data_IF_896254376387
#
_entry.id   IF_896254376387
#
_cell.length_a   1.000
_cell.length_b   1.000
_cell.length_c   1.000
_cell.angle_alpha   90.00
_cell.angle_beta   90.00
_cell.angle_gamma   90.00
#
_symmetry.space_group_name_H-M   'P 1'
#
loop_
_entity.id
_entity.type
_entity.pdbx_description
1 polymer ?
#
# COMPACT_ATOMS: atom_id res chain seq x y z
N UNK A 1 -32.99 -22.60 24.31
CA UNK A 1 -31.76 -22.50 23.32
C UNK A 1 -30.45 -22.33 24.80
N UNK A 2 -29.36 -22.94 25.31
CA UNK A 2 -28.42 -22.66 25.55
C UNK A 2 -27.34 -22.97 24.92
N UNK A 3 -26.60 -21.65 24.71
CA UNK A 3 -25.24 -21.52 23.56
C UNK A 3 -24.46 -22.77 23.96
N UNK A 4 -23.82 -23.70 23.45
CA UNK A 4 -22.74 -24.84 23.53
C UNK A 4 -21.67 -24.36 23.69
N UNK A 5 -21.24 -24.30 24.67
CA UNK A 5 -19.93 -23.29 25.39
C UNK A 5 -18.68 -23.52 24.29
N UNK A 6 -18.79 -25.04 23.88
CA UNK A 6 -17.75 -26.11 23.12
C UNK A 6 -17.99 -25.64 21.43
N UNK A 7 -18.57 -24.85 21.30
CA UNK A 7 -18.62 -23.89 19.75
C UNK A 7 -17.39 -22.74 19.50
N UNK A 8 -16.99 -22.11 20.42
CA UNK A 8 -16.66 -20.63 20.78
C UNK A 8 -14.85 -20.83 21.01
N UNK A 9 -15.55 -22.21 21.59
CA UNK A 9 -13.41 -22.94 22.23
C UNK A 9 -12.50 -22.60 21.13
N UNK A 10 -13.36 -23.81 20.06
CA UNK A 10 -12.85 -23.53 18.29
C UNK A 10 -12.48 -21.97 17.29
N UNK A 11 -13.28 -21.26 17.98
CA UNK A 11 -13.36 -19.76 17.32
C UNK A 11 -12.04 -19.31 17.91
N UNK A 12 -11.90 -19.03 19.25
CA UNK A 12 -10.36 -18.98 20.00
C UNK A 12 -9.62 -19.50 19.41
N UNK A 13 -9.54 -20.64 19.18
CA UNK A 13 -8.26 -21.51 18.60
C UNK A 13 -7.99 -21.24 16.98
N UNK A 14 -8.99 -20.97 16.15
CA UNK A 14 -8.76 -20.62 14.84
C UNK A 14 -8.41 -19.18 14.32
N UNK A 15 -9.03 -18.24 15.69
CA UNK A 15 -8.52 -16.76 15.57
C UNK A 15 -7.43 -16.60 16.50
N UNK A 16 -6.77 -17.22 17.64
CA UNK A 16 -5.30 -17.09 17.92
C UNK A 16 -4.40 -17.51 16.51
N UNK A 17 -4.78 -18.46 15.44
CA UNK A 17 -3.57 -18.70 14.31
C UNK A 17 -3.95 -17.54 13.43
N UNK A 18 -4.48 -16.35 13.31
CA UNK A 18 -4.02 -14.40 13.22
C UNK A 18 -3.18 -14.38 13.68
N UNK A 19 -2.33 -14.55 14.88
CA UNK A 19 -1.08 -14.00 15.59
C UNK A 19 -0.11 -14.45 14.97
N UNK A 20 -0.29 -13.97 13.56
CA UNK A 20 1.19 -14.36 12.94
C UNK A 20 2.02 -15.38 12.80
N UNK A 21 1.17 -16.75 12.33
CA UNK A 21 2.24 -18.34 12.04
C UNK A 21 3.39 -18.48 11.18
N UNK A 22 3.41 -17.70 9.97
CA UNK A 22 4.48 -17.53 9.07
C UNK A 22 5.33 -16.85 9.23
N UNK A 23 5.73 -16.17 10.07
CA UNK A 23 7.25 -15.25 10.66
C UNK A 23 8.10 -16.48 10.96
N UNK A 24 7.04 -17.93 11.79
CA UNK A 24 8.67 -18.52 12.63
C UNK A 24 9.00 -19.60 11.78
N UNK A 25 8.37 -19.81 10.93
CA UNK A 25 8.78 -21.24 10.16
C UNK A 25 9.59 -20.82 9.17
N UNK A 26 9.74 -19.78 8.46
CA UNK A 26 10.61 -19.67 7.48
C UNK A 26 11.93 -19.09 8.13
N UNK A 27 11.96 -18.69 9.53
CA UNK A 27 13.22 -18.00 10.05
C UNK A 27 13.93 -19.52 10.95
N UNK A 28 13.24 -20.45 11.45
CA UNK A 28 13.68 -21.49 11.93
C UNK A 28 14.53 -22.54 10.86
N UNK A 29 13.96 -22.49 9.63
CA UNK A 29 14.60 -23.53 8.51
C UNK A 29 16.10 -22.49 7.62
N UNK A 30 15.95 -21.50 7.74
CA UNK A 30 17.18 -20.60 7.58
C UNK A 30 18.33 -20.57 8.43
N UNK A 31 17.75 -20.46 9.87
CA UNK A 31 18.93 -21.19 10.78
C UNK A 31 19.34 -22.24 10.94
N UNK A 32 18.60 -23.39 10.57
CA UNK A 32 19.45 -24.59 10.57
C UNK A 32 20.21 -25.16 9.16
N UNK A 33 20.03 -24.46 8.45
CA UNK A 33 20.70 -24.41 7.38
C UNK A 33 22.11 -23.88 7.18
N UNK A 34 21.88 -22.81 8.40
CA UNK A 34 23.24 -22.03 8.72
C UNK A 34 24.25 -22.36 9.72
N UNK A 35 23.69 -23.41 10.40
CA UNK A 35 24.20 -24.32 11.79
C UNK A 35 24.22 -23.44 12.94
N UNK A 36 23.43 -22.49 13.30
CA UNK A 36 23.13 -21.95 14.34
C UNK A 36 22.54 -22.43 15.66
N UNK A 37 23.09 -22.18 16.84
CA UNK A 37 22.45 -23.05 17.51
C UNK A 37 21.03 -22.21 18.31
N UNK A 38 19.76 -22.95 18.72
CA UNK A 38 18.37 -22.60 18.70
C UNK A 38 18.19 -21.89 19.89
N UNK A 39 19.24 -21.20 20.99
CA UNK A 39 18.82 -20.49 22.04
C UNK A 39 19.25 -18.90 22.14
N UNK A 40 20.11 -18.68 21.05
CA UNK A 40 20.28 -16.79 20.56
C UNK A 40 20.13 -16.82 19.29
N UNK A 41 19.19 -17.20 18.94
CA UNK A 41 18.68 -16.89 17.85
C UNK A 41 17.75 -15.54 17.54
N UNK A 42 16.75 -15.69 18.07
CA UNK A 42 15.89 -14.59 17.97
C UNK A 42 16.12 -12.88 18.40
N UNK A 43 17.11 -12.34 18.99
CA UNK A 43 17.61 -11.27 19.37
C UNK A 43 18.20 -10.87 18.63
N UNK A 44 19.59 -11.31 17.67
CA UNK A 44 20.17 -11.07 16.52
C UNK A 44 19.98 -11.05 15.48
N UNK A 45 19.15 -12.02 15.34
CA UNK A 45 18.25 -12.01 14.01
C UNK A 45 17.37 -10.59 13.30
N UNK A 46 16.25 -10.44 14.06
CA UNK A 46 15.28 -9.45 13.83
C UNK A 46 16.26 -8.29 13.62
N UNK A 47 17.53 -7.89 14.02
CA UNK A 47 18.36 -6.59 13.63
C UNK A 47 19.28 -6.69 13.07
N UNK A 48 19.48 -7.49 12.27
CA UNK A 48 20.14 -7.60 11.04
C UNK A 48 19.73 -8.29 9.73
N UNK A 49 18.82 -8.74 9.86
CA UNK A 49 18.22 -9.05 8.47
C UNK A 49 17.05 -8.05 8.27
N UNK A 50 16.39 -7.04 9.28
CA UNK A 50 15.84 -5.45 8.81
C UNK A 50 16.66 -5.23 8.52
N UNK A 51 17.80 -5.01 8.63
CA UNK A 51 18.89 -4.04 7.82
C UNK A 51 19.29 -3.99 6.69
N UNK A 52 19.77 -5.53 6.52
CA UNK A 52 19.82 -6.03 4.82
C UNK A 52 18.61 -6.02 4.25
N UNK A 53 17.59 -6.23 4.74
CA UNK A 53 16.78 -5.43 3.60
C UNK A 53 16.39 -4.17 3.34
N UNK A 54 16.26 -3.85 4.32
CA UNK A 54 16.19 -1.90 4.39
C UNK A 54 17.12 -1.50 3.26
N UNK A 55 18.18 -1.90 3.34
CA UNK A 55 19.51 -1.33 3.13
C UNK A 55 19.49 -1.92 0.90
N UNK A 56 19.23 -2.97 1.22
CA UNK A 56 19.22 -3.52 -0.20
C UNK A 56 17.65 -2.99 -0.48
N UNK A 57 16.60 -2.65 -0.21
CA UNK A 57 15.56 -2.30 -0.81
C UNK A 57 15.49 -0.27 -0.95
N UNK A 58 15.89 0.03 0.02
CA UNK A 58 16.44 1.41 -0.33
C UNK A 58 17.81 1.95 -1.43
N UNK A 59 18.71 0.99 -1.95
CA UNK A 59 19.47 0.72 -3.59
C UNK A 59 18.49 0.84 -4.31
N UNK A 60 17.70 -0.60 -4.05
CA UNK A 60 16.84 -0.54 -5.36
C UNK A 60 16.01 0.37 -6.10
N UNK A 61 15.46 1.16 -4.63
CA UNK A 61 14.08 1.94 -4.77
C UNK A 61 15.37 3.44 -5.46
N UNK A 62 16.52 3.42 -5.16
CA UNK A 62 17.53 4.78 -5.47
C UNK A 62 17.87 4.43 -6.68
N UNK A 63 17.94 3.14 -7.38
CA UNK A 63 18.44 3.52 -8.81
C UNK A 63 17.37 3.62 -9.93
N UNK A 64 16.18 3.55 -10.22
CA UNK A 64 15.40 3.57 -10.86
C UNK A 64 14.83 5.29 -11.14
N UNK A 65 14.91 6.37 -9.74
CA UNK A 65 14.99 7.72 -9.71
C UNK A 65 16.25 7.86 -10.02
N UNK A 66 17.13 7.76 -10.01
CA UNK A 66 18.56 8.51 -10.62
C UNK A 66 18.74 8.79 -12.25
N UNK A 67 18.04 7.67 -12.63
CA UNK A 67 18.11 7.37 -14.29
C UNK A 67 17.37 8.53 -14.76
N UNK A 68 16.80 9.32 -13.94
CA UNK A 68 15.62 10.38 -15.13
C UNK A 68 15.24 11.79 -14.25
N UNK A 69 16.86 11.95 -13.19
CA UNK A 69 16.99 13.61 -13.31
C UNK A 69 17.97 14.35 -13.75
N UNK A 70 18.97 13.75 -14.74
CA UNK A 70 19.95 14.39 -15.12
C UNK A 70 19.59 15.28 -16.50
N UNK A 71 19.46 15.97 -17.08
CA UNK A 71 19.31 16.92 -17.54
C UNK A 71 21.00 17.04 -18.72
N UNK A 72 20.65 17.91 -20.31
CA UNK A 72 21.85 17.72 -20.73
C UNK A 72 22.20 19.21 -20.89
N UNK A 73 23.96 19.22 -20.65
CA UNK A 73 24.45 20.80 -21.24
C UNK A 73 24.83 20.52 -22.52
N UNK A 74 24.73 21.70 -23.21
CA UNK A 74 25.34 21.55 -24.17
C UNK A 74 25.85 22.89 -25.39
N UNK A 75 26.68 23.53 -26.08
CA UNK A 75 27.11 24.28 -26.54
C UNK A 75 28.07 24.76 -27.88
N UNK A 76 28.11 25.45 -27.96
CA UNK A 76 29.32 25.73 -29.09
C UNK A 76 30.11 26.91 -28.38
N UNK A 77 31.44 26.15 -29.13
CA UNK A 77 32.89 27.43 -29.04
C UNK A 77 33.37 28.12 -29.98
N UNK A 78 33.66 28.83 -30.11
CA UNK A 78 34.40 30.25 -31.34
C UNK A 78 35.12 31.00 -31.07
N UNK A 79 36.00 31.33 -31.74
CA UNK A 79 37.30 31.55 -31.72
C UNK A 79 37.17 33.33 -32.85
N UNK A 80 37.50 34.36 -32.13
CA UNK A 80 37.33 35.84 -32.93
C UNK A 80 38.98 35.58 -32.84
N UNK A 81 39.35 35.95 -34.56
CA UNK A 81 40.63 36.25 -34.77
C UNK A 81 40.89 37.94 -34.94
N UNK A 82 42.60 38.41 -34.88
CA UNK A 82 42.67 39.89 -35.17
C UNK A 82 41.75 40.75 -36.33
N UNK A 83 41.76 39.90 -37.68
CA UNK A 83 41.07 40.10 -38.30
C UNK A 83 39.38 39.93 -38.33
N UNK A 84 38.81 40.11 -37.33
CA UNK A 84 37.45 39.81 -36.93
C UNK A 84 36.63 38.74 -37.30
N UNK A 85 37.43 37.47 -38.13
CA UNK A 85 36.95 36.95 -38.37
C UNK A 85 36.34 35.63 -36.84
N UNK A 86 35.23 34.91 -36.93
CA UNK A 86 34.40 34.46 -35.89
C UNK A 86 34.77 32.79 -36.36
N UNK A 87 35.76 31.81 -35.91
CA UNK A 87 35.49 30.46 -36.45
C UNK A 87 35.57 29.19 -35.24
N UNK A 88 34.30 28.51 -35.50
CA UNK A 88 34.54 27.15 -34.16
C UNK A 88 36.05 26.77 -34.13
N UNK A 89 35.78 26.06 -32.75
CA UNK A 89 36.82 25.72 -32.29
C UNK A 89 37.05 24.36 -32.11
N UNK A 90 37.48 23.55 -33.07
CA UNK A 90 37.64 22.53 -32.84
C UNK A 90 38.72 21.71 -31.72
N UNK A 91 38.22 21.14 -31.18
CA UNK A 91 39.03 19.90 -29.54
C UNK A 91 39.67 21.16 -28.34
N UNK A 92 38.49 22.29 -28.31
CA UNK A 92 38.57 22.77 -27.17
C UNK A 92 38.32 21.98 -25.89
N UNK A 93 38.77 22.04 -25.06
CA UNK A 93 38.89 21.35 -23.64
C UNK A 93 37.55 22.62 -22.62
N UNK A 94 36.28 21.60 -22.25
CA UNK A 94 35.44 22.16 -21.43
C UNK A 94 35.10 21.31 -20.18
N UNK A 95 35.79 22.27 -18.84
CA UNK A 95 36.21 21.71 -17.67
C UNK A 95 35.32 22.15 -17.32
N UNK A 96 34.14 21.73 -16.07
CA UNK A 96 32.79 21.84 -15.35
C UNK A 96 33.49 21.41 -13.82
N UNK A 97 32.89 22.81 -13.43
CA UNK A 97 32.90 22.69 -11.75
C UNK A 97 31.52 22.58 -11.28
N UNK A 98 31.40 22.11 -10.14
CA UNK A 98 30.17 22.30 -9.27
C UNK A 98 30.33 23.65 -8.56
N UNK A 99 29.52 24.08 -8.15
CA UNK A 99 29.37 25.85 -7.35
C UNK A 99 29.03 25.33 -6.31
N UNK A 100 28.09 24.59 -5.57
CA UNK A 100 27.19 24.58 -4.87
C UNK A 100 28.00 23.29 -3.65
N UNK A 101 28.86 22.57 -4.29
CA UNK A 101 29.64 21.57 -3.47
C UNK A 101 30.91 21.77 -4.61
N UNK A 102 32.23 20.96 -3.60
CA UNK A 102 33.33 20.85 -3.86
C UNK A 102 33.03 19.68 -5.02
N UNK A 103 33.35 19.59 -6.27
CA UNK A 103 33.09 18.72 -7.08
C UNK A 103 33.22 19.31 -8.69
N UNK A 104 33.76 18.13 -9.38
CA UNK A 104 33.73 18.68 -10.94
C UNK A 104 33.51 17.28 -11.99
N UNK A 105 32.71 17.84 -12.64
CA UNK A 105 32.70 16.81 -14.05
C UNK A 105 33.39 16.49 -14.81
N UNK A 106 33.68 15.33 -15.60
CA UNK A 106 34.38 14.97 -16.54
C UNK A 106 34.33 15.99 -17.77
N UNK A 107 35.76 16.69 -18.10
CA UNK A 107 36.09 17.44 -18.90
C UNK A 107 35.67 17.09 -20.46
N UNK A 108 35.15 17.42 -21.42
CA UNK A 108 34.64 17.45 -22.57
C UNK A 108 35.85 18.06 -23.99
N UNK A 109 35.92 17.68 -24.98
CA UNK A 109 36.24 18.30 -26.04
C UNK A 109 35.03 18.73 -27.03
N UNK A 110 35.31 19.44 -27.30
CA UNK A 110 34.42 20.04 -28.93
C UNK A 110 34.81 19.55 -30.08
N UNK A 111 34.03 19.56 -30.77
CA UNK A 111 33.73 18.75 -32.14
C UNK A 111 34.72 19.85 -33.54
N UNK A 112 34.30 19.52 -34.63
CA UNK A 112 35.10 19.65 -35.67
C UNK A 112 34.23 21.12 -36.04
N UNK A 113 33.10 20.88 -35.39
CA UNK A 113 32.33 22.41 -35.43
C UNK A 113 32.29 23.58 -34.16
N UNK A 114 33.04 23.44 -33.38
CA UNK A 114 33.38 23.58 -32.03
C UNK A 114 32.11 23.32 -31.06
N UNK A 115 31.45 22.51 -31.20
CA UNK A 115 30.33 21.95 -30.40
C UNK A 115 30.40 20.80 -29.12
N UNK A 116 29.89 21.10 -27.93
CA UNK A 116 30.07 20.72 -26.81
C UNK A 116 28.99 20.10 -26.57
N UNK A 117 28.83 18.81 -25.77
CA UNK A 117 27.91 18.09 -25.22
C UNK A 117 27.96 17.25 -23.79
N UNK A 118 27.52 17.54 -22.78
CA UNK A 118 27.15 16.44 -21.82
C UNK A 118 26.36 16.11 -21.47
N UNK A 119 25.70 14.35 -21.61
CA UNK A 119 24.67 13.85 -21.55
C UNK A 119 23.62 14.30 -20.26
N UNK A 120 24.49 14.02 -19.05
CA UNK A 120 23.41 13.98 -18.10
C UNK A 120 24.15 14.92 -16.66
N UNK A 121 23.87 16.05 -16.59
CA UNK A 121 23.95 16.76 -15.18
C UNK A 121 22.94 16.63 -14.40
N UNK A 122 23.33 16.37 -12.99
CA UNK A 122 22.15 16.04 -11.54
C UNK A 122 22.26 17.48 -11.41
N UNK A 123 21.09 17.79 -10.80
CA UNK A 123 20.71 18.90 -10.26
C UNK A 123 21.94 19.74 -9.12
N UNK A 124 21.87 20.99 -9.71
CA UNK A 124 22.90 21.90 -9.24
C UNK A 124 23.53 23.21 -9.71
N UNK A 125 24.50 23.73 -8.96
CA UNK A 125 24.83 25.00 -9.96
C UNK A 125 26.15 24.69 -10.44
N UNK A 126 25.92 24.90 -11.75
CA UNK A 126 27.98 24.64 -12.69
C UNK A 126 28.44 25.55 -13.26
N UNK A 127 29.61 25.65 -13.65
CA UNK A 127 30.23 27.01 -14.48
C UNK A 127 30.86 25.92 -15.19
N UNK A 128 31.50 26.32 -16.87
CA UNK A 128 31.97 26.22 -17.26
C UNK A 128 33.69 27.32 -18.00
N UNK A 129 34.80 26.58 -17.60
CA UNK A 129 36.05 27.09 -17.96
C UNK A 129 36.37 26.62 -19.33
N UNK A 130 36.58 26.64 -20.60
CA UNK A 130 36.83 26.79 -21.81
C UNK A 130 38.89 27.08 -22.04
N UNK A 131 39.21 26.34 -22.54
CA UNK A 131 40.47 25.98 -22.86
C UNK A 131 40.54 25.60 -24.26
N UNK A 132 41.82 26.60 -25.07
CA UNK A 132 41.72 26.19 -26.70
C UNK A 132 43.17 26.38 -26.73
N UNK A 133 43.97 25.66 -27.85
CA UNK A 133 44.80 26.25 -28.11
C UNK A 133 44.92 27.90 -28.82
N UNK A 134 46.48 28.61 -28.48
CA UNK A 134 45.81 30.21 -29.48
C UNK A 134 44.93 30.80 -28.83
N UNK A 135 43.99 30.56 -27.81
CA UNK A 135 42.84 31.34 -27.71
C UNK A 135 43.10 31.68 -25.83
N UNK A 136 42.61 32.75 -25.49
CA UNK A 136 42.54 33.00 -24.13
C UNK A 136 41.49 31.91 -23.44
N UNK A 137 41.59 31.81 -22.11
CA UNK A 137 40.76 31.12 -21.28
C UNK A 137 39.03 32.03 -21.20
N UNK A 138 37.58 31.07 -21.79
CA UNK A 138 36.96 31.37 -21.62
C UNK A 138 36.09 31.25 -20.28
N UNK A 139 35.22 31.95 -19.95
CA UNK A 139 34.04 31.30 -18.70
C UNK A 139 32.48 31.69 -18.92
N UNK A 140 32.16 30.32 -18.30
CA UNK A 140 30.53 30.43 -18.77
C UNK A 140 29.95 30.44 -17.23
N UNK A 141 29.62 31.58 -16.56
CA UNK A 141 28.82 31.08 -14.98
C UNK A 141 27.26 31.02 -15.07
N UNK A 142 27.09 30.19 -13.86
CA UNK A 142 25.92 30.08 -13.38
C UNK A 142 24.88 28.47 -14.80
N UNK A 143 25.77 28.28 -14.78
CA UNK A 143 25.29 26.92 -15.86
C UNK A 143 24.08 26.13 -15.17
N UNK A 144 23.13 25.69 -15.96
CA UNK A 144 22.09 24.71 -15.28
C UNK A 144 21.81 23.24 -16.11
N UNK A 145 21.45 22.77 -15.74
CA UNK A 145 21.09 20.94 -16.40
C UNK A 145 19.80 21.32 -17.15
N UNK A 146 19.65 21.52 -18.31
CA UNK A 146 18.73 21.53 -19.81
C UNK A 146 19.26 22.56 -20.27
N UNK A 147 20.64 23.41 -20.27
CA UNK A 147 20.76 24.42 -21.04
C UNK A 147 21.59 23.46 -22.67
N UNK A 148 21.04 23.53 -23.82
CA UNK A 148 21.68 23.21 -25.14
C UNK A 148 22.37 24.08 -25.93
N UNK A 149 21.72 25.25 -25.83
CA UNK A 149 22.39 26.29 -26.56
C UNK A 149 22.98 26.96 -26.27
N UNK A 150 24.56 26.68 -25.41
CA UNK A 150 25.23 27.26 -24.97
C UNK A 150 26.09 28.40 -25.83
N UNK A 151 26.26 29.73 -26.29
CA UNK A 151 27.96 29.49 -26.76
C UNK A 151 29.23 31.06 -26.35
N UNK A 152 30.29 30.54 -26.28
CA UNK A 152 31.29 31.32 -26.36
C UNK A 152 32.02 31.58 -26.84
N UNK A 153 32.23 33.39 -27.28
CA UNK A 153 33.19 33.61 -28.32
C UNK A 153 34.72 33.68 -27.54
N UNK A 154 35.88 33.01 -27.35
CA UNK A 154 37.03 33.41 -27.32
C UNK A 154 37.94 34.30 -28.27
N UNK A 155 38.65 34.69 -27.27
CA UNK A 155 39.73 35.78 -27.94
C UNK A 155 41.02 35.23 -28.24
N UNK A 156 41.75 35.18 -29.09
CA UNK A 156 43.05 35.32 -29.02
C UNK A 156 44.07 34.72 -28.32
N UNK A 157 44.99 33.92 -27.84
CA UNK A 157 45.39 34.05 -26.59
C UNK A 157 46.86 32.74 -26.79
N UNK A 158 47.46 32.55 -25.48
CA UNK A 158 48.36 31.75 -24.97
C UNK A 158 48.15 30.07 -25.09
N UNK A 159 47.07 30.35 -24.89
CA UNK A 159 45.90 28.73 -25.40
C UNK A 159 46.34 28.31 -23.75
N UNK A 160 46.50 28.76 -22.53
CA UNK A 160 46.84 28.66 -21.15
C UNK A 160 45.44 27.65 -21.25
N UNK A 161 45.45 26.77 -19.91
CA UNK A 161 44.85 26.17 -19.53
C UNK A 161 44.46 26.35 -18.28
N UNK A 162 43.40 26.73 -17.37
CA UNK A 162 43.57 27.65 -16.19
C UNK A 162 42.94 26.11 -15.31
N UNK A 163 44.04 26.11 -14.27
CA UNK A 163 43.56 25.53 -12.89
C UNK A 163 42.15 25.38 -12.49
N UNK A 164 42.13 24.65 -11.45
CA UNK A 164 40.61 24.48 -10.80
C UNK A 164 40.26 25.66 -10.26
N UNK A 165 41.88 26.11 -9.42
CA UNK A 165 41.41 26.68 -8.52
C UNK A 165 41.78 28.62 -9.31
N UNK A 166 42.28 29.09 -10.04
CA UNK A 166 42.73 30.12 -10.73
C UNK A 166 40.82 29.80 -11.92
N UNK A 167 40.45 29.23 -12.30
CA UNK A 167 38.83 29.03 -12.66
C UNK A 167 37.83 29.58 -11.97
N UNK A 168 37.89 28.71 -10.75
CA UNK A 168 36.93 29.20 -9.48
C UNK A 168 37.22 30.79 -9.06
N UNK A 169 38.18 31.27 -9.39
CA UNK A 169 38.47 32.53 -8.65
C UNK A 169 38.02 33.34 -9.96
N UNK A 170 37.81 33.33 -11.26
CA UNK A 170 37.64 34.00 -11.90
C UNK A 170 35.84 33.61 -12.24
N UNK A 171 35.50 32.75 -12.00
CA UNK A 171 34.23 32.34 -11.99
C UNK A 171 32.87 32.66 -10.75
N UNK A 172 33.87 33.04 -9.99
CA UNK A 172 33.42 33.93 -8.58
C UNK A 172 33.07 35.35 -8.98
N UNK A 173 34.09 35.58 -9.25
CA UNK A 173 34.25 37.29 -9.48
C UNK A 173 33.29 37.35 -10.81
N UNK A 174 32.94 36.65 -11.59
CA UNK A 174 32.08 36.84 -12.82
C UNK A 174 30.54 37.23 -12.55
N UNK A 175 30.29 35.96 -11.58
CA UNK A 175 28.57 35.92 -10.91
C UNK A 175 28.60 36.72 -10.37
N UNK A 176 29.92 38.18 -9.51
CA UNK A 176 29.38 39.28 -8.88
C UNK A 176 29.51 40.53 -9.65
N UNK A 177 29.62 39.98 -11.15
CA UNK A 177 29.76 41.26 -12.15
C UNK A 177 28.38 40.91 -13.38
N UNK A 178 28.00 39.86 -13.82
CA UNK A 178 26.55 39.35 -14.14
C UNK A 178 25.53 39.77 -12.93
N UNK A 179 25.13 41.13 -13.43
CA UNK A 179 23.84 41.12 -12.77
C UNK A 179 22.86 39.84 -13.72
N UNK A 180 21.78 39.88 -12.77
CA UNK A 180 20.51 38.30 -13.45
C UNK A 180 20.43 39.05 -14.77
N UNK A 181 21.11 38.07 -15.61
CA UNK A 181 20.78 37.89 -17.55
C UNK A 181 19.65 36.72 -17.33
N UNK A 182 18.12 37.50 -16.71
CA UNK A 182 16.99 35.97 -16.63
C UNK A 182 17.06 36.73 -18.43
N UNK A 183 17.23 35.41 -19.31
CA UNK A 183 16.68 35.32 -20.66
C UNK A 183 15.31 35.07 -19.54
N UNK A 184 14.14 36.16 -20.39
CA UNK A 184 12.81 35.93 -20.07
C UNK A 184 12.53 34.78 -21.04
N UNK A 185 12.02 33.62 -20.08
CA UNK A 185 11.16 32.37 -20.60
C UNK A 185 10.09 33.40 -21.09
N UNK A 186 9.70 32.38 -22.75
CA UNK A 186 8.57 32.64 -23.43
C UNK A 186 8.02 32.70 -22.54
N UNK A 187 6.67 32.95 -23.04
CA UNK A 187 5.25 32.63 -22.40
C UNK A 187 4.74 31.54 -22.45
N UNK A 188 5.43 30.88 -23.27
CA UNK A 188 4.89 28.76 -23.24
C UNK A 188 6.31 28.38 -22.43
N UNK A 189 7.28 29.02 -22.48
CA UNK A 189 8.69 28.45 -21.49
C UNK A 189 7.99 28.72 -19.72
N UNK A 190 7.69 29.47 -19.70
CA UNK A 190 6.84 29.95 -18.04
C UNK A 190 6.04 29.33 -18.06
N UNK A 191 4.88 28.99 -19.09
CA UNK A 191 3.75 28.26 -18.76
C UNK A 191 4.21 26.81 -18.54
N UNK A 192 4.86 25.83 -19.55
CA UNK A 192 5.63 24.99 -19.29
C UNK A 192 6.43 24.55 -17.90
N UNK A 193 7.31 25.74 -17.40
CA UNK A 193 7.61 25.47 -16.00
C UNK A 193 6.94 25.70 -15.07
N UNK A 194 5.39 26.88 -14.75
CA UNK A 194 4.54 26.73 -13.50
C UNK A 194 4.00 25.55 -13.98
N UNK A 195 3.12 24.93 -14.75
CA UNK A 195 2.94 23.65 -15.03
C UNK A 195 4.09 22.33 -14.41
N UNK A 196 4.91 22.44 -15.23
CA UNK A 196 6.28 21.39 -14.20
C UNK A 196 6.33 21.50 -12.25
N UNK A 197 6.25 22.83 -12.04
CA UNK A 197 6.32 23.14 -11.12
C UNK A 197 5.33 22.63 -9.79
N UNK A 198 4.10 22.31 -10.99
CA UNK A 198 2.91 22.22 -10.20
C UNK A 198 2.86 21.36 -10.15
N UNK A 199 3.14 19.79 -11.15
CA UNK A 199 3.06 19.08 -11.13
C UNK A 199 4.20 18.35 -9.84
N UNK A 200 5.22 19.15 -9.78
CA UNK A 200 6.09 18.63 -8.46
C UNK A 200 5.25 18.85 -7.28
N UNK A 201 5.29 19.99 -7.19
CA UNK A 201 4.70 20.38 -5.99
C UNK A 201 3.22 19.89 -5.53
N UNK A 202 2.14 19.18 -6.43
CA UNK A 202 1.27 18.20 -6.17
C UNK A 202 1.65 16.60 -6.48
N UNK A 203 2.91 16.21 -6.70
CA UNK A 203 3.46 14.87 -6.18
C UNK A 203 4.00 14.81 -4.86
N UNK A 204 4.74 16.52 -4.60
CA UNK A 204 5.30 15.93 -3.20
C UNK A 204 4.13 16.09 -2.08
N UNK A 205 2.74 16.84 -2.52
CA UNK A 205 1.90 16.83 -1.83
C UNK A 205 1.36 15.06 -0.87
N UNK A 206 1.57 14.65 -2.41
CA UNK A 206 0.59 13.58 -2.65
C UNK A 206 1.57 12.68 -1.72
N UNK A 207 2.77 12.71 -2.55
CA UNK A 207 3.75 11.89 -1.16
C UNK A 207 3.51 12.11 0.22
N UNK A 208 3.57 13.05 0.94
CA UNK A 208 3.67 13.12 1.79
C UNK A 208 2.62 13.32 2.48
N UNK A 209 1.13 13.27 1.91
CA UNK A 209 -0.42 12.25 2.53
C UNK A 209 -0.03 11.06 2.29
N UNK A 210 0.33 10.07 1.89
CA UNK A 210 0.36 8.86 1.89
C UNK A 210 1.25 8.94 2.93
N UNK A 211 2.27 8.75 3.33
CA UNK A 211 2.92 8.98 4.69
C UNK A 211 2.37 9.17 5.72
N UNK A 212 1.89 10.08 5.76
CA UNK A 212 1.01 10.78 6.93
C UNK A 212 0.07 9.80 7.24
N UNK A 213 -0.32 9.22 5.86
CA UNK A 213 -1.68 8.10 6.21
C UNK A 213 -1.15 6.91 6.72
N UNK A 214 -0.30 6.39 5.65
CA UNK A 214 0.59 5.15 6.01
C UNK A 214 0.99 5.18 7.78
N UNK A 215 1.59 6.04 8.00
CA UNK A 215 1.83 6.23 9.61
C UNK A 215 0.33 6.52 10.81
N UNK A 216 -0.15 6.86 10.45
CA UNK A 216 -1.58 6.47 11.27
C UNK A 216 -2.40 5.19 10.90
N UNK A 217 -2.42 4.54 9.60
CA UNK A 217 -2.88 3.10 9.40
C UNK A 217 -2.11 2.09 10.47
N UNK A 218 -0.59 2.70 10.23
CA UNK A 218 0.47 1.48 10.74
C UNK A 218 -0.01 1.71 12.56
N UNK A 219 0.38 2.74 13.15
CA UNK A 219 -0.07 3.23 15.05
C UNK A 219 -1.07 2.74 14.90
N UNK A 220 -2.43 3.06 14.11
CA UNK A 220 -3.96 2.09 14.53
C UNK A 220 -3.58 0.62 14.55
N UNK A 221 -3.46 0.18 13.72
CA UNK A 221 -3.26 -1.29 13.46
C UNK A 221 -2.67 -1.66 14.51
N UNK A 222 -1.65 -1.05 15.15
CA UNK A 222 -0.34 -1.78 16.19
C UNK A 222 -1.50 -1.64 17.49
N UNK A 223 -1.79 -0.68 17.97
CA UNK A 223 -2.84 -0.32 18.81
C UNK A 223 -3.59 -0.63 18.97
N UNK A 224 -4.42 -1.33 18.03
CA UNK A 224 -5.97 -1.98 18.26
C UNK A 224 -5.63 -3.51 18.13
N UNK A 225 -4.41 -3.98 17.20
CA UNK A 225 -4.10 -5.02 17.90
C UNK A 225 -3.66 -5.92 19.31
N UNK A 226 -3.23 -4.69 19.69
CA UNK A 226 -2.50 -4.65 21.37
C UNK A 226 -3.58 -4.97 22.33
N UNK A 227 -4.72 -3.65 22.08
CA UNK A 227 -6.02 -3.35 22.94
C UNK A 227 -6.78 -5.06 22.42
N UNK A 228 -6.80 -5.77 21.03
CA UNK A 228 -7.72 -6.63 21.24
C UNK A 228 -6.83 -7.69 21.69
N UNK A 229 -5.54 -7.61 22.20
CA UNK A 229 -5.00 -9.16 22.75
C UNK A 229 -5.29 -8.84 24.46
N UNK A 230 -5.28 -7.66 24.78
CA UNK A 230 -5.58 -7.34 25.84
C UNK A 230 -7.45 -7.39 26.44
N UNK A 231 -8.17 -7.72 25.16
CA UNK A 231 -9.23 -8.12 25.48
C UNK A 231 -10.29 -6.82 25.38
N UNK A 232 -9.52 -5.75 24.86
CA UNK A 232 -10.32 -4.64 25.24
C UNK A 232 -11.41 -4.12 24.06
N UNK A 233 -12.25 -5.04 23.30
CA UNK A 233 -12.26 -5.04 22.46
C UNK A 233 -13.03 -3.67 21.98
N UNK A 234 -13.99 -2.74 22.82
CA UNK A 234 -13.33 -1.39 22.29
C UNK A 234 -12.80 -0.69 22.16
N UNK A 235 -11.79 -0.41 22.99
CA UNK A 235 -10.33 0.21 22.35
C UNK A 235 -10.13 -0.46 21.03
N UNK A 236 -10.31 -1.36 20.69
CA UNK A 236 -9.63 -2.04 19.20
C UNK A 236 -10.04 -1.94 18.34
N UNK A 237 -11.57 -1.27 18.21
CA UNK A 237 -12.27 -1.15 17.23
C UNK A 237 -12.37 0.65 17.13
N UNK A 238 -12.01 1.27 18.30
CA UNK A 238 -11.85 2.54 17.93
C UNK A 238 -10.32 2.85 17.45
N UNK A 239 -9.22 1.59 17.61
CA UNK A 239 -8.08 2.17 16.87
C UNK A 239 -8.43 1.29 15.61
N UNK A 240 -9.03 0.70 15.26
CA UNK A 240 -9.41 0.16 13.69
C UNK A 240 -9.99 1.58 13.04
N UNK A 241 -10.70 1.97 13.31
CA UNK A 241 -11.73 2.79 13.14
C UNK A 241 -10.75 4.42 12.71
N UNK A 242 -9.53 4.76 13.72
CA UNK A 242 -8.97 5.85 13.12
C UNK A 242 -7.86 5.49 11.59
N UNK A 243 -7.40 3.81 12.07
CA UNK A 243 -6.52 3.43 10.94
C UNK A 243 -7.75 3.49 9.17
N UNK A 244 -8.45 2.80 9.83
CA UNK A 244 -9.55 2.89 8.30
C UNK A 244 -9.81 4.46 7.78
N UNK A 245 -10.42 5.52 8.88
CA UNK A 245 -10.67 6.48 8.55
C UNK A 245 -9.48 7.62 8.04
N UNK A 246 -8.47 7.36 7.96
CA UNK A 246 -6.76 7.73 7.07
C UNK A 246 -6.86 7.29 6.14
N UNK A 247 -7.25 6.26 5.52
CA UNK A 247 -7.72 6.22 3.77
C UNK A 247 -8.35 5.04 3.43
N UNK A 248 -9.89 5.32 3.90
CA UNK A 248 -11.14 4.27 3.69
C UNK A 248 -10.93 3.35 2.70
N UNK A 249 -10.66 3.93 1.37
CA UNK A 249 -10.90 3.44 0.09
C UNK A 249 -9.64 2.33 -0.82
N UNK A 250 -8.43 2.65 0.42
CA UNK A 250 -7.45 1.80 -0.37
C UNK A 250 -7.50 0.20 0.60
N UNK A 251 -7.50 -0.16 -0.87
CA UNK A 251 -7.51 -1.74 -0.85
C UNK A 251 -6.53 -2.26 -0.42
N UNK A 252 -5.23 -1.57 -0.13
CA UNK A 252 -4.22 -2.31 0.40
C UNK A 252 -3.57 -2.19 1.98
N UNK A 253 -4.85 -1.52 2.24
CA UNK A 253 -5.08 -1.32 4.05
C UNK A 253 -6.29 -1.28 4.65
N UNK A 254 -6.90 -0.72 3.76
CA UNK A 254 -8.35 -0.95 4.37
C UNK A 254 -9.30 -2.26 4.95
N UNK A 255 -8.89 -3.06 4.05
CA UNK A 255 -9.73 -4.17 4.20
C UNK A 255 -9.39 -4.83 5.62
N UNK A 256 -7.63 -5.20 5.65
CA UNK A 256 -7.41 -5.63 6.98
C UNK A 256 -8.03 -5.23 8.13
N UNK A 257 -8.23 -3.88 8.10
CA UNK A 257 -8.19 -3.46 9.50
C UNK A 257 -9.81 -3.16 9.46
N UNK A 258 -10.53 -3.20 8.51
CA UNK A 258 -12.29 -3.93 8.91
C UNK A 258 -12.25 -4.95 8.90
N UNK A 259 -11.77 -5.90 8.44
CA UNK A 259 -11.89 -7.73 8.87
C UNK A 259 -11.04 -7.53 10.33
N UNK A 260 -10.54 -7.16 10.85
CA UNK A 260 -10.20 -6.86 12.48
C UNK A 260 -10.99 -6.44 13.48
N UNK A 261 -12.06 -5.37 12.76
CA UNK A 261 -12.81 -4.54 13.55
C UNK A 261 -14.50 -5.50 13.44
N UNK A 262 -14.41 -6.06 12.52
CA UNK A 262 -15.70 -7.04 12.37
C UNK A 262 -14.90 -8.15 13.24
N UNK A 263 -13.99 -8.37 13.77
CA UNK A 263 -13.86 -10.06 14.64
C UNK A 263 -14.51 -9.10 16.22
N UNK A 264 -13.63 -8.08 16.92
CA UNK A 264 -13.61 -7.61 17.67
C UNK A 264 -15.15 -7.17 18.27
N UNK A 265 -15.74 -6.20 17.26
CA UNK A 265 -17.42 -6.40 17.19
C UNK A 265 -18.31 -7.52 17.33
N UNK A 266 -17.48 -8.65 16.23
CA UNK A 266 -18.69 -9.73 16.70
C UNK A 266 -17.91 -10.36 17.92
N UNK A 267 -16.98 -10.15 18.89
CA UNK A 267 -16.80 -11.07 20.17
C UNK A 267 -17.33 -10.14 20.88
N UNK A 268 -17.35 -8.84 20.98
CA UNK A 268 -17.56 -7.63 21.61
C UNK A 268 -19.54 -7.98 21.66
N UNK A 269 -20.15 -8.25 20.63
CA UNK A 269 -21.25 -8.54 20.68
C UNK A 269 -21.65 -9.51 21.00
N UNK A 270 -21.27 -10.98 21.08
CA UNK A 270 -21.44 -12.28 21.27
C UNK A 270 -21.26 -12.07 23.02
N UNK A 271 -20.23 -11.47 23.45
CA UNK A 271 -20.27 -11.04 24.96
C UNK A 271 -21.32 -10.64 25.78
N UNK A 272 -21.86 -9.31 25.12
CA UNK A 272 -22.84 -8.91 25.14
C UNK A 272 -24.50 -9.71 25.14
N UNK A 273 -24.47 -10.57 23.91
CA UNK A 273 -25.46 -11.16 24.10
C UNK A 273 -25.75 -12.44 25.24
N UNK A 274 -24.39 -12.99 25.32
CA UNK A 274 -24.28 -13.87 26.64
C UNK A 274 -24.92 -13.36 28.08
N UNK A 275 -24.60 -12.45 27.93
CA UNK A 275 -24.61 -11.65 29.43
C UNK A 275 -25.89 -11.24 29.70
N UNK A 276 -26.66 -10.77 28.49
CA UNK A 276 -28.00 -10.62 28.37
C UNK A 276 -28.61 -11.72 28.22
N UNK A 277 -28.65 -12.61 28.05
CA UNK A 277 -29.42 -14.18 28.14
C UNK A 277 -29.80 -14.59 29.85
N UNK A 278 -28.67 -14.39 30.54
CA UNK A 278 -28.69 -14.75 31.88
C UNK A 278 -29.57 -13.80 33.01
N UNK A 279 -29.55 -12.05 32.13
CA UNK A 279 -30.56 -11.53 33.01
C UNK A 279 -32.02 -11.64 32.67
N UNK A 280 -32.75 -11.02 34.05
CA UNK A 280 -33.94 -11.44 33.80
C UNK A 280 -34.65 -10.22 33.13
N UNK A 281 -35.96 -10.16 32.30
CA UNK A 281 -36.66 -9.35 31.66
C UNK A 281 -36.40 -8.15 31.76
N UNK A 282 -35.30 -6.91 31.34
CA UNK A 282 -35.33 -6.10 32.06
C UNK A 282 -35.09 -5.06 30.87
N UNK A 283 -34.97 -3.33 31.01
CA UNK A 283 -34.58 -2.68 30.04
C UNK A 283 -33.24 -2.58 29.46
N UNK A 284 -32.29 -2.99 30.78
CA UNK A 284 -31.04 -3.46 30.45
C UNK A 284 -30.61 -4.33 29.49
N UNK A 285 -31.23 -5.94 30.29
CA UNK A 285 -30.66 -6.71 29.17
C UNK A 285 -31.93 -6.13 27.55
N UNK A 286 -32.55 -5.71 27.30
CA UNK A 286 -33.13 -5.20 25.94
C UNK A 286 -32.07 -4.18 25.11
N UNK A 287 -31.53 -3.31 25.77
CA UNK A 287 -30.49 -2.59 25.98
C UNK A 287 -29.07 -3.29 25.31
N UNK A 288 -28.61 -4.43 26.05
CA UNK A 288 -27.54 -5.52 25.92
C UNK A 288 -27.93 -5.89 24.09
N UNK A 289 -28.66 -6.57 24.08
CA UNK A 289 -29.07 -7.73 23.10
C UNK A 289 -29.07 -6.15 21.97
N UNK A 290 -29.91 -5.04 22.05
CA UNK A 290 -29.52 -4.02 21.07
C UNK A 290 -28.24 -3.74 20.75
N UNK A 291 -27.38 -3.92 21.86
CA UNK A 291 -25.94 -3.03 21.78
C UNK A 291 -24.97 -4.82 20.49
N UNK A 292 -25.75 -5.69 20.83
CA UNK A 292 -25.05 -6.81 20.24
C UNK A 292 -25.46 -6.73 18.98
N UNK A 293 -26.96 -6.66 18.51
CA UNK A 293 -26.99 -6.87 17.71
C UNK A 293 -26.69 -5.48 16.62
N UNK A 294 -26.70 -4.09 17.29
CA UNK A 294 -25.35 -3.35 16.40
C UNK A 294 -24.44 -3.79 16.17
N UNK A 295 -23.51 -4.20 17.09
CA UNK A 295 -22.14 -4.51 16.59
C UNK A 295 -22.29 -5.38 15.47
N UNK A 296 -23.41 -6.70 15.29
CA UNK A 296 -23.24 -7.55 14.24
C UNK A 296 -23.43 -6.73 12.86
N UNK A 297 -24.13 -5.89 13.18
CA UNK A 297 -24.20 -5.37 11.94
C UNK A 297 -23.12 -4.24 11.15
N UNK A 298 -22.55 -3.85 12.07
CA UNK A 298 -21.44 -3.14 12.09
C UNK A 298 -20.20 -3.85 11.32
N UNK A 299 -20.12 -5.35 11.93
CA UNK A 299 -19.34 -5.95 11.61
C UNK A 299 -19.49 -6.84 10.03
N UNK A 300 -20.83 -6.87 10.36
CA UNK A 300 -21.26 -7.84 8.48
C UNK A 300 -21.16 -6.52 7.51
N UNK A 301 -21.07 -5.10 7.43
CA UNK A 301 -20.85 -3.68 7.05
C UNK A 301 -19.42 -3.97 6.53
N UNK A 302 -19.37 -3.95 7.59
CA UNK A 302 -17.43 -3.92 7.86
C UNK A 302 -17.04 -5.02 6.43
N UNK A 303 -17.27 -6.58 6.60
CA UNK A 303 -17.03 -7.59 5.99
C UNK A 303 -17.22 -7.17 4.19
N UNK A 304 -18.75 -6.53 4.29
CA UNK A 304 -19.17 -6.22 2.88
C UNK A 304 -17.90 -5.78 2.47
N UNK A 305 -18.04 -4.22 2.77
CA UNK A 305 -17.47 -3.26 2.32
C UNK A 305 -15.56 -3.64 2.21
N UNK A 306 -14.99 -4.49 2.53
CA UNK A 306 -13.88 -5.11 2.76
C UNK A 306 -13.84 -6.19 1.80
N UNK A 307 -14.95 -6.85 1.63
CA UNK A 307 -14.52 -7.99 -0.07
C UNK A 307 -14.64 -6.90 -1.44
N UNK A 308 -15.93 -6.18 -0.98
CA UNK A 308 -15.88 -5.05 -2.50
C UNK A 308 -14.68 -4.32 -2.76
N UNK A 309 -13.79 -3.98 -1.53
CA UNK A 309 -12.69 -3.16 -2.19
C UNK A 309 -11.62 -3.98 -2.55
N UNK A 310 -11.28 -5.13 -2.18
CA UNK A 310 -10.71 -6.28 -2.65
C UNK A 310 -10.98 -6.77 -3.99
N UNK A 311 -12.18 -7.03 -4.48
CA UNK A 311 -12.70 -7.50 -5.53
C UNK A 311 -12.95 -6.14 -6.50
N UNK A 312 -12.61 -4.82 -6.38
CA UNK A 312 -12.65 -4.20 -7.02
C UNK A 312 -10.89 -3.34 -7.30
N UNK A 313 -10.33 -4.10 -6.51
CA UNK A 313 -8.43 -4.34 -6.78
C UNK A 313 -8.41 -4.40 -8.19
N UNK A 314 -7.47 -2.87 -8.70
CA UNK A 314 -7.18 -3.55 -10.35
C UNK A 314 -5.80 -4.70 -9.81
N UNK A 315 -5.94 -5.73 -11.02
CA UNK A 315 -5.22 -6.50 -11.13
C UNK A 315 -3.72 -6.21 -11.18
N UNK A 316 -3.08 -5.15 -11.97
CA UNK A 316 -1.98 -5.01 -12.06
C UNK A 316 -1.34 -3.88 -10.62
N UNK A 317 -2.10 -3.85 -9.87
CA UNK A 317 -1.89 -2.94 -8.34
C UNK A 317 -1.77 -4.04 -7.48
N UNK A 318 -2.05 -5.11 -7.59
CA UNK A 318 -2.28 -6.33 -6.83
C UNK A 318 -0.58 -7.08 -7.10
N UNK A 319 0.19 -6.31 -6.25
CA UNK A 319 1.39 -7.33 -6.11
C UNK A 319 1.92 -8.51 -4.95
N UNK A 320 1.24 -8.57 -4.30
CA UNK A 320 1.03 -9.94 -3.29
C UNK A 320 -0.32 -10.12 -3.66
N UNK A 321 -0.43 -11.47 -4.32
CA UNK A 321 -1.67 -12.15 -4.50
C UNK A 321 -2.28 -13.09 -3.84
N UNK A 322 -1.28 -13.66 -2.65
CA UNK A 322 -1.11 -14.79 -1.60
C UNK A 322 -2.00 -14.00 -0.75
N UNK A 323 -1.68 -13.00 -0.19
CA UNK A 323 -1.91 -11.97 0.80
C UNK A 323 -3.30 -11.22 0.46
N UNK A 324 -3.48 -11.02 -0.53
CA UNK A 324 -4.95 -10.39 -1.18
C UNK A 324 -5.96 -11.31 -1.37
N UNK A 325 -5.79 -12.75 -1.74
CA UNK A 325 -6.84 -13.86 -1.87
C UNK A 325 -6.71 -14.39 -0.38
N UNK A 326 -5.99 -14.71 0.47
CA UNK A 326 -6.24 -14.15 2.01
C UNK A 326 -7.40 -13.55 2.83
N UNK A 327 -7.20 -12.31 2.08
CA UNK A 327 -7.95 -10.83 2.64
C UNK A 327 -9.51 -11.57 2.20
N UNK A 328 -9.18 -11.98 0.96
CA UNK A 328 -10.77 -12.23 0.09
C UNK A 328 -11.14 -13.06 1.22
N UNK A 329 -10.75 -14.24 1.33
CA UNK A 329 -11.52 -15.25 1.86
C UNK A 329 -11.67 -15.07 3.71
N UNK A 330 -10.88 -13.79 4.36
CA UNK A 330 -11.08 -13.49 5.96
C UNK A 330 -12.45 -12.61 5.50
N UNK A 331 -12.54 -11.92 4.65
CA UNK A 331 -13.89 -11.09 4.54
C UNK A 331 -15.07 -12.06 4.25
N UNK A 332 -15.25 -13.42 3.75
CA UNK A 332 -16.29 -13.90 3.57
C UNK A 332 -16.20 -14.88 4.18
N UNK A 333 -15.35 -15.57 4.83
CA UNK A 333 -16.05 -16.37 5.90
C UNK A 333 -16.12 -15.43 7.04
N UNK A 334 -15.52 -14.11 7.39
CA UNK A 334 -15.85 -13.39 8.54
C UNK A 334 -17.69 -12.94 8.48
N UNK A 335 -17.72 -12.70 6.94
CA UNK A 335 -19.52 -12.22 6.90
C UNK A 335 -20.33 -13.44 6.87
N UNK A 336 -19.88 -15.02 6.44
CA UNK A 336 -21.00 -15.97 6.83
C UNK A 336 -21.35 -15.95 8.16
N UNK A 337 -19.69 -16.47 8.99
CA UNK A 337 -20.15 -16.37 10.75
C UNK A 337 -21.34 -15.19 11.24
N UNK A 338 -20.86 -14.35 10.32
CA UNK A 338 -22.09 -13.18 10.96
C UNK A 338 -23.40 -13.24 10.90
N UNK A 339 -23.23 -13.75 9.80
CA UNK A 339 -25.17 -14.12 9.28
C UNK A 339 -25.36 -14.77 10.14
N UNK A 340 -25.15 -15.94 10.45
CA UNK A 340 -25.05 -17.11 11.31
C UNK A 340 -25.31 -16.42 12.79
N UNK A 341 -24.54 -15.00 13.23
CA UNK A 341 -25.22 -14.86 13.98
C UNK A 341 -26.02 -13.55 14.26
N UNK A 342 -26.31 -12.73 13.29
CA UNK A 342 -27.89 -12.13 12.81
C UNK A 342 -29.01 -12.87 12.92
N UNK A 343 -28.82 -13.70 12.46
CA UNK A 343 -30.21 -14.72 12.55
C UNK A 343 -30.11 -15.32 14.21
N UNK A 344 -29.48 -15.57 14.67
CA UNK A 344 -29.83 -16.20 15.83
C UNK A 344 -29.85 -15.37 17.14
N UNK A 345 -29.75 -13.84 16.68
CA UNK A 345 -29.84 -12.51 17.74
C UNK A 345 -31.48 -12.02 16.81
N UNK A 346 -31.87 -12.70 15.96
CA UNK A 346 -33.43 -12.41 15.37
C UNK A 346 -32.65 -10.92 14.71
N UNK A 347 -31.60 -10.40 14.61
CA UNK A 347 -31.50 -9.30 13.41
C UNK A 347 -32.00 -9.26 12.43
N UNK A 348 -31.62 -10.97 11.88
CA UNK A 348 -31.74 -10.91 10.14
C UNK A 348 -33.12 -11.68 10.24
N UNK A 349 -34.38 -11.49 9.58
CA UNK A 349 -35.39 -11.73 9.27
C UNK A 349 -35.78 -12.26 8.14
N UNK A 350 -34.74 -11.92 6.78
CA UNK A 350 -35.25 -12.57 5.41
C UNK A 350 -33.77 -12.84 4.63
N UNK A 351 -34.20 -13.79 4.25
CA UNK A 351 -32.53 -13.78 3.49
C UNK A 351 -32.55 -13.19 2.23
N UNK A 352 -31.80 -12.21 2.18
CA UNK A 352 -31.81 -11.30 0.76
C UNK A 352 -30.65 -12.08 0.10
N UNK A 353 -30.72 -11.57 -1.12
CA UNK A 353 -30.09 -12.33 -2.37
C UNK A 353 -28.34 -11.93 -2.20
N UNK A 354 -27.95 -10.80 -1.32
CA UNK A 354 -26.62 -10.56 -0.81
C UNK A 354 -26.21 -11.38 -0.15
N UNK A 355 -27.19 -12.06 1.04
CA UNK A 355 -26.65 -13.19 1.73
C UNK A 355 -26.23 -14.23 0.49
N UNK A 356 -27.25 -14.66 0.37
CA UNK A 356 -26.76 -16.13 -0.66
C UNK A 356 -26.11 -15.88 -1.39
N UNK A 357 -25.12 -14.97 -2.02
CA UNK A 357 -24.54 -14.41 -2.83
C UNK A 357 -23.14 -14.21 -2.14
N UNK A 358 -22.89 -14.00 -0.90
CA UNK A 358 -21.88 -13.71 0.11
C UNK A 358 -21.56 -15.47 -0.08
N UNK A 359 -22.35 -16.73 0.47
CA UNK A 359 -22.24 -17.93 0.50
C UNK A 359 -21.75 -18.33 -0.43
N UNK A 360 -22.21 -18.21 -1.73
CA UNK A 360 -21.62 -18.74 -2.63
C UNK A 360 -20.25 -18.30 -3.33
N UNK A 361 -19.92 -17.35 -3.07
CA UNK A 361 -18.15 -16.71 -3.13
C UNK A 361 -17.16 -17.09 -2.13
N UNK A 362 -18.15 -17.02 -0.64
CA UNK A 362 -17.23 -18.33 0.06
C UNK A 362 -16.73 -19.38 -0.25
N UNK A 363 -17.63 -20.08 -0.78
CA UNK A 363 -17.65 -21.28 -1.53
C UNK A 363 -16.49 -21.74 -2.53
N UNK A 364 -16.62 -20.83 -3.00
CA UNK A 364 -15.61 -20.78 -4.90
C UNK A 364 -14.06 -20.68 -4.27
N UNK A 365 -14.42 -19.64 -2.95
CA UNK A 365 -13.02 -19.70 -2.48
C UNK A 365 -12.45 -21.01 -1.43
N UNK A 366 -13.24 -21.48 -1.02
CA UNK A 366 -12.73 -22.17 0.14
C UNK A 366 -12.27 -23.53 -0.54
N UNK A 367 -10.81 -24.01 -0.30
CA UNK A 367 -11.03 -25.52 -0.56
C UNK A 367 -10.87 -26.66 0.60
N UNK A 368 -11.09 -26.60 1.89
CA UNK A 368 -11.32 -27.67 2.70
C UNK A 368 -12.49 -28.16 2.44
N UNK A 369 -13.23 -29.14 1.92
CA UNK A 369 -14.47 -29.37 1.89
C UNK A 369 -14.93 -29.89 3.13
N UNK A 370 -14.79 -29.95 4.37
CA UNK A 370 -15.60 -30.12 5.72
C UNK A 370 -15.74 -28.77 5.65
N UNK A 371 -15.10 -27.47 5.56
CA UNK A 371 -15.29 -25.96 5.78
C UNK A 371 -16.68 -25.78 4.41
N UNK A 372 -16.78 -26.12 3.30
CA UNK A 372 -17.81 -26.45 1.94
C UNK A 372 -18.90 -26.43 2.74
N UNK A 373 -19.12 -28.01 3.33
CA UNK A 373 -20.15 -28.65 3.94
C UNK A 373 -20.62 -27.63 5.18
N UNK A 374 -19.64 -27.25 6.01
CA UNK A 374 -20.22 -25.86 7.22
C UNK A 374 -20.99 -25.31 6.57
N UNK A 375 -20.12 -24.07 5.35
CA UNK A 375 -21.16 -23.30 4.94
C UNK A 375 -22.45 -23.72 4.08
N UNK A 376 -22.93 -24.80 3.60
CA UNK A 376 -24.05 -25.36 3.03
C UNK A 376 -24.56 -25.46 4.79
N UNK A 377 -24.58 -25.91 5.40
CA UNK A 377 -25.60 -26.31 6.85
C UNK A 377 -25.91 -24.51 7.08
N UNK A 378 -24.70 -23.79 7.28
CA UNK A 378 -25.08 -22.28 7.74
C UNK A 378 -25.81 -21.74 6.92
N UNK A 379 -25.92 -21.72 5.36
CA UNK A 379 -26.67 -21.19 4.69
C UNK A 379 -28.81 -21.37 5.25
N UNK A 380 -28.09 -23.36 5.01
CA UNK A 380 -29.53 -23.62 5.76
C UNK A 380 -30.11 -23.08 6.84
N UNK A 381 -29.61 -23.15 8.07
CA UNK A 381 -29.40 -22.48 9.19
C UNK A 381 -30.09 -21.28 8.61
N UNK A 382 -29.69 -20.24 8.67
CA UNK A 382 -30.03 -18.89 7.97
C UNK A 382 -31.36 -18.77 7.49
N UNK A 383 -31.44 -19.53 6.34
CA UNK A 383 -32.83 -19.95 5.83
C UNK A 383 -33.85 -20.42 6.71
N UNK A 384 -33.60 -21.28 7.33
CA UNK A 384 -34.67 -22.12 8.12
C UNK A 384 -35.23 -21.13 9.11
N UNK A 385 -34.36 -20.39 9.86
CA UNK A 385 -35.30 -19.72 10.75
C UNK A 385 -35.39 -18.31 10.38
N UNK A 386 -35.02 -18.11 8.71
CA UNK A 386 -35.96 -17.06 8.53
C UNK A 386 -37.27 -17.36 8.06
N UNK A 387 -37.21 -18.44 7.90
CA UNK A 387 -38.58 -19.05 7.42
C UNK A 387 -38.72 -19.59 5.94
N UNK A 388 -37.63 -19.79 5.08
CA UNK A 388 -37.32 -19.95 4.27
C UNK A 388 -37.31 -21.54 3.99
N UNK A 389 -38.12 -22.29 4.34
CA UNK A 389 -38.19 -23.94 4.78
C UNK A 389 -37.36 -24.63 3.20
N UNK A 390 -38.14 -24.03 2.46
CA UNK A 390 -37.96 -24.89 0.90
C UNK A 390 -36.75 -24.85 0.37
N UNK A 391 -35.69 -23.44 0.45
CA UNK A 391 -34.69 -23.00 0.26
C UNK A 391 -33.63 -23.60 1.40
N UNK A 392 -33.85 -23.90 2.45
CA UNK A 392 -33.01 -24.43 3.49
C UNK A 392 -33.07 -26.00 3.50
N UNK A 393 -33.77 -26.66 2.72
CA UNK A 393 -33.48 -27.92 2.67
C UNK A 393 -32.98 -28.28 1.19
N UNK A 394 -32.86 -27.36 0.63
CA UNK A 394 -32.04 -27.69 -0.92
C UNK A 394 -30.64 -27.40 -0.13
N UNK A 395 -30.01 -26.18 0.81
CA UNK A 395 -28.76 -26.02 0.92
C UNK A 395 -28.44 -27.30 1.60
N UNK A 396 -29.41 -27.46 2.99
CA UNK A 396 -28.50 -29.05 3.60
C UNK A 396 -28.76 -30.06 2.86
N UNK A 397 -29.79 -30.39 1.39
CA UNK A 397 -29.35 -31.20 0.56
C UNK A 397 -27.97 -31.19 -0.50
N UNK A 398 -27.59 -29.68 -0.41
CA UNK A 398 -26.22 -29.87 -0.82
C UNK A 398 -25.17 -30.34 0.07
N UNK A 399 -24.96 -29.92 1.05
CA UNK A 399 -24.49 -30.57 2.35
C UNK A 399 -23.68 -31.87 2.40
N UNK A 400 -25.14 -32.61 2.44
CA UNK A 400 -25.58 -34.01 2.52
C UNK A 400 -24.98 -34.88 1.06
N UNK A 401 -24.95 -34.39 -0.04
CA UNK A 401 -24.52 -34.05 -1.39
C UNK A 401 -23.04 -35.14 -1.14
N UNK A 402 -22.22 -33.96 -0.55
CA UNK A 402 -20.61 -33.47 -0.14
C UNK A 402 -20.63 -35.05 1.22
N UNK A 403 -21.31 -34.78 2.35
CA UNK A 403 -21.13 -35.11 3.44
C UNK A 403 -22.67 -36.15 3.94
N UNK A 404 -22.65 -37.59 3.40
CA UNK A 404 -24.01 -37.75 3.82
C UNK A 404 -24.70 -37.98 5.07
N UNK A 405 -23.95 -38.76 6.00
CA UNK A 405 -23.90 -38.74 7.29
C UNK A 405 -23.96 -37.56 8.01
N UNK A 406 -23.50 -36.16 7.68
CA UNK A 406 -23.65 -35.09 8.46
C UNK A 406 -24.97 -34.41 9.08
N UNK A 407 -25.11 -35.10 10.69
CA UNK A 407 -25.91 -35.11 11.58
C UNK A 407 -26.45 -33.71 11.08
N UNK A 408 -25.78 -32.30 11.68
CA UNK A 408 -26.52 -30.90 11.82
C UNK A 408 -27.05 -30.84 10.34
N UNK A 409 -26.91 -31.21 8.83
CA UNK A 409 -27.76 -31.37 7.62
C UNK A 409 -28.49 -32.25 7.79
N UNK A 410 -28.59 -33.43 8.47
CA UNK A 410 -30.28 -34.21 8.56
C UNK A 410 -31.13 -33.84 9.25
N UNK A 411 -30.72 -33.23 10.73
CA UNK A 411 -31.53 -32.88 11.35
C UNK A 411 -32.03 -31.42 10.75
N UNK A 412 -31.24 -30.48 10.04
CA UNK A 412 -31.94 -29.60 9.36
C UNK A 412 -32.77 -29.78 8.49
N UNK A 413 -32.32 -30.83 7.24
CA UNK A 413 -33.05 -31.33 5.99
C UNK A 413 -34.91 -31.48 6.71
N UNK A 414 -34.83 -32.53 7.78
CA UNK A 414 -35.83 -32.92 8.59
C UNK A 414 -36.54 -31.63 8.95
N UNK A 415 -35.89 -30.77 10.09
CA UNK A 415 -36.91 -30.19 10.47
C UNK A 415 -37.69 -29.11 9.04
N UNK A 416 -36.74 -29.12 7.84
CA UNK A 416 -37.27 -28.12 6.94
C UNK A 416 -38.55 -28.85 6.49
N UNK A 417 -38.35 -30.07 6.29
CA UNK A 417 -39.87 -31.05 5.80
C UNK A 417 -40.82 -30.86 7.01
N UNK A 418 -40.62 -30.83 7.90
CA UNK A 418 -41.39 -30.80 9.04
C UNK A 418 -42.67 -29.34 8.97
N UNK A 419 -41.44 -28.37 9.08
CA UNK A 419 -42.26 -26.80 8.66
C UNK A 419 -42.68 -26.86 7.19
N UNK A 420 -42.85 -27.36 6.21
CA UNK A 420 -43.42 -27.27 4.98
C UNK A 420 -44.40 -27.97 4.77
N UNK A 421 -44.09 -29.31 5.86
CA UNK A 421 -45.61 -30.08 6.16
C UNK A 421 -46.72 -29.46 6.99
N UNK A 422 -46.49 -28.68 7.92
CA UNK A 422 -47.08 -27.86 8.64
C UNK A 422 -47.70 -27.24 8.41
N UNK A 423 -46.93 -25.84 7.03
CA UNK A 423 -47.57 -24.98 6.75
C UNK A 423 -48.34 -25.06 5.55
N UNK A 424 -48.20 -26.80 5.05
CA UNK A 424 -49.67 -27.50 3.62
C UNK A 424 -50.77 -27.35 4.28
N UNK A 425 -50.62 -27.78 5.28
CA UNK A 425 -51.98 -28.47 6.58
C UNK A 425 -52.84 -27.49 7.25
N UNK A 426 -52.02 -26.18 7.11
CA UNK A 426 -52.89 -24.86 7.34
C UNK A 426 -53.26 -23.86 6.12
N UNK A 427 -53.36 -24.69 5.68
CA UNK A 427 -53.98 -23.99 3.81
C UNK A 427 -55.12 -24.87 3.40
N UNK A 428 -55.72 -26.04 3.96
CA UNK A 428 -57.41 -26.66 3.81
C UNK A 428 -58.03 -25.75 5.06
#
# INVERSE_FOLDING_TARGET
>A
MVWRPDFFSGLEEEYSSFANPQGDAGIKIFARLMGWPPEESNKMIRTSIFRMFVFAALLALGSLAAAAQSAPVAGKVLLKKADGTVVPVAGALVDVFRMDVKGSMPTAKTDKRGEFRFAGFPPGDYALSISAEGAEPGYIPDVKPGQTDLSITLNEGDGKRPTEAEARTVLAQAKSTAGPTTRELTKEEKEAQAEYEKKVAEVEARNKKIKDESAIINAALQAGNKAFGEKNYSLAIEQYNIGIAANPDYFGSAPILMNNKGVALKIRGVNSYNKATSMPDSDEKKAMIASARKDLEEAKTGYDRSYDLLNAAPAEEITDKVTHDKAIYDSLFGLTDTYRLLVRTKSLTTVADDVKASFEAYQAVEKDQAKKVAAYVILGDVQLETGDSEQALASYQKALEISPENPDALVGAGLSLANMGYLSNDKE
#
